data_IF_799921167612
#
_entry.id   IF_799921167612
#
_cell.length_a   1.000
_cell.length_b   1.000
_cell.length_c   1.000
_cell.angle_alpha   90.00
_cell.angle_beta   90.00
_cell.angle_gamma   90.00
#
_symmetry.space_group_name_H-M   'P 1'
#
loop_
_entity.id
_entity.type
_entity.pdbx_description
1 polymer ?
#
# COMPACT_ATOMS: atom_id res chain seq x y z
N UNK A 1 -19.26 8.37 -14.44
CA UNK A 1 -18.51 7.20 -14.83
C UNK A 1 -17.79 7.79 -15.60
N UNK A 2 -16.59 7.72 -16.27
CA UNK A 2 -15.78 7.88 -17.63
C UNK A 2 -15.79 6.52 -18.60
N UNK A 3 -16.89 6.28 -19.39
CA UNK A 3 -16.87 5.10 -20.76
C UNK A 3 -16.21 5.69 -21.45
N UNK A 4 -14.98 4.62 -21.60
CA UNK A 4 -13.62 4.02 -21.91
C UNK A 4 -13.85 3.80 -23.60
N UNK A 5 -14.73 3.16 -23.93
CA UNK A 5 -15.45 2.77 -25.55
C UNK A 5 -14.65 1.58 -25.63
N UNK A 6 -14.04 0.94 -24.64
CA UNK A 6 -13.63 -0.87 -24.55
C UNK A 6 -14.39 -1.61 -24.46
N UNK A 7 -13.77 -2.79 -25.55
CA UNK A 7 -15.20 -3.87 -25.74
C UNK A 7 -14.21 -4.92 -25.27
N UNK A 8 -14.44 -6.03 -24.66
CA UNK A 8 -13.56 -7.01 -24.80
C UNK A 8 -14.41 -8.29 -24.74
N UNK A 9 -14.32 -9.34 -25.53
CA UNK A 9 -14.71 -10.76 -25.01
C UNK A 9 -14.22 -11.48 -23.79
N UNK A 10 -15.11 -12.30 -23.25
CA UNK A 10 -14.93 -13.14 -22.02
C UNK A 10 -14.55 -14.48 -22.76
N UNK A 11 -13.37 -15.07 -22.59
CA UNK A 11 -13.13 -16.33 -22.31
C UNK A 11 -14.29 -17.49 -21.99
N UNK A 12 -13.86 -18.88 -22.34
CA UNK A 12 -14.91 -19.96 -21.63
C UNK A 12 -14.86 -20.10 -19.74
N UNK A 13 -13.65 -19.49 -19.59
CA UNK A 13 -13.22 -19.34 -18.14
C UNK A 13 -14.10 -18.22 -17.75
N UNK A 14 -14.21 -16.95 -18.31
CA UNK A 14 -14.86 -15.83 -17.51
C UNK A 14 -13.87 -14.87 -17.37
N UNK A 15 -12.72 -15.11 -17.82
CA UNK A 15 -11.92 -14.20 -17.73
C UNK A 15 -11.39 -13.11 -19.27
N UNK A 16 -10.90 -11.96 -18.83
CA UNK A 16 -10.54 -10.77 -19.74
C UNK A 16 -9.05 -10.65 -19.60
N UNK A 17 -8.61 -9.74 -20.56
CA UNK A 17 -7.67 -8.83 -20.58
C UNK A 17 -7.58 -7.41 -19.88
N UNK A 18 -7.34 -6.75 -19.11
CA UNK A 18 -7.05 -5.75 -18.75
C UNK A 18 -5.82 -4.64 -19.53
N UNK A 19 -6.32 -4.08 -20.60
CA UNK A 19 -5.25 -3.15 -21.45
C UNK A 19 -4.28 -2.54 -20.76
N UNK A 20 -2.88 -2.71 -21.40
CA UNK A 20 -1.75 -2.23 -20.83
C UNK A 20 -1.95 -0.73 -20.15
N UNK A 21 -2.41 0.09 -20.99
CA UNK A 21 -3.16 1.59 -20.52
C UNK A 21 -3.89 1.88 -19.08
N UNK A 22 -4.77 0.94 -19.38
CA UNK A 22 -5.75 0.91 -17.64
C UNK A 22 -4.26 0.74 -16.76
N UNK A 23 -3.78 -0.56 -17.14
CA UNK A 23 -3.02 -1.29 -15.98
C UNK A 23 -1.87 -0.16 -15.75
N UNK A 24 -1.28 0.76 -16.17
CA UNK A 24 -0.51 1.43 -16.30
C UNK A 24 -0.73 2.69 -15.06
N UNK A 25 -2.41 3.66 -16.01
CA UNK A 25 -2.79 4.33 -15.40
C UNK A 25 -3.20 4.06 -13.84
N UNK A 26 -3.85 2.62 -13.63
CA UNK A 26 -4.22 2.66 -12.45
C UNK A 26 -2.44 1.94 -11.47
N UNK A 27 -1.57 1.83 -12.39
CA UNK A 27 -0.80 1.50 -11.59
C UNK A 27 -0.91 -0.20 -11.44
N UNK A 28 -1.28 -1.07 -12.25
CA UNK A 28 -1.84 -2.88 -11.80
C UNK A 28 -0.66 -3.39 -12.22
N UNK A 29 -0.27 -3.71 -11.10
CA UNK A 29 1.37 -4.76 -11.31
C UNK A 29 1.14 -6.62 -11.73
N UNK A 30 1.56 -7.48 -11.90
CA UNK A 30 1.84 -8.50 -12.33
C UNK A 30 1.41 -8.84 -11.07
N UNK A 31 0.29 -10.00 -10.44
CA UNK A 31 -0.39 -10.69 -9.46
C UNK A 31 -0.93 -9.41 -8.69
N UNK A 32 -1.15 -8.74 -8.90
CA UNK A 32 -2.07 -7.58 -8.13
C UNK A 32 -3.25 -7.95 -7.99
N UNK A 33 -4.07 -8.17 -6.62
CA UNK A 33 -4.65 -8.29 -6.02
C UNK A 33 -5.81 -7.54 -6.11
N UNK A 34 -7.09 -8.05 -7.24
CA UNK A 34 -8.27 -6.69 -7.18
C UNK A 34 -9.46 -7.50 -6.80
N UNK A 35 -9.88 -6.60 -6.01
CA UNK A 35 -11.47 -6.75 -5.83
C UNK A 35 -12.39 -6.33 -6.90
N UNK A 36 -13.79 -7.84 -6.79
CA UNK A 36 -14.75 -7.79 -7.87
C UNK A 36 -15.90 -6.98 -7.36
N UNK A 37 -16.62 -6.19 -7.95
CA UNK A 37 -17.68 -5.45 -6.94
C UNK A 37 -18.51 -5.65 -8.38
N UNK A 38 -20.34 -6.43 -7.67
CA UNK A 38 -21.22 -5.88 -8.88
C UNK A 38 -21.82 -4.67 -8.00
N UNK A 39 -22.63 -4.36 -9.15
CA UNK A 39 -23.67 -3.00 -8.92
C UNK A 39 -24.97 -3.64 -9.65
N UNK A 40 -26.00 -2.54 -8.89
CA UNK A 40 -27.23 -3.03 -9.07
C UNK A 40 -27.96 -3.39 -10.75
N UNK A 41 -27.21 -1.94 -11.63
CA UNK A 41 -27.39 -2.16 -12.57
C UNK A 41 -26.76 -3.23 -13.60
N UNK A 42 -26.34 -4.12 -13.07
CA UNK A 42 -25.26 -5.44 -14.01
C UNK A 42 -23.80 -5.00 -13.98
N UNK A 43 -23.18 -3.76 -13.80
CA UNK A 43 -22.43 -3.02 -13.81
C UNK A 43 -21.25 -3.99 -13.24
N UNK A 44 -19.96 -4.11 -13.78
CA UNK A 44 -19.04 -5.03 -12.83
C UNK A 44 -17.60 -3.68 -12.39
N UNK A 45 -17.12 -3.45 -11.21
CA UNK A 45 -16.51 -2.67 -10.59
C UNK A 45 -15.06 -3.51 -10.38
N UNK A 46 -14.25 -3.30 -10.62
CA UNK A 46 -12.37 -3.65 -10.14
C UNK A 46 -12.10 -2.31 -9.27
N UNK A 47 -11.68 -3.01 -8.19
CA UNK A 47 -10.90 -1.94 -6.95
C UNK A 47 -9.76 -2.70 -6.97
N UNK A 48 -8.50 -2.13 -6.48
CA UNK A 48 -7.42 -2.43 -6.00
C UNK A 48 -8.20 -3.23 -4.23
N UNK A 49 -7.66 -4.50 -4.15
CA UNK A 49 -7.45 -5.06 -2.89
C UNK A 49 -6.47 -4.95 -2.01
N UNK A 50 -6.70 -4.23 -0.22
CA UNK A 50 -5.23 -4.50 0.31
C UNK A 50 -5.85 -4.85 1.61
N UNK A 51 -5.75 -5.74 2.04
CA UNK A 51 -5.77 -6.74 3.51
C UNK A 51 -5.92 -5.85 4.38
N UNK A 52 -4.63 -4.87 4.71
CA UNK A 52 -4.29 -4.33 5.76
C UNK A 52 -5.18 -2.97 5.81
N UNK A 53 -5.85 -2.23 4.48
CA UNK A 53 -6.39 -1.42 4.77
C UNK A 53 -7.87 -1.72 5.72
N UNK A 54 -8.21 -2.50 5.10
CA UNK A 54 -9.83 -2.98 5.97
C UNK A 54 -9.82 -3.04 7.50
N UNK A 55 -8.12 -3.67 8.03
CA UNK A 55 -8.18 -3.70 9.19
C UNK A 55 -7.30 -2.35 9.72
N UNK A 56 -8.29 -0.68 9.06
CA UNK A 56 -7.43 0.43 9.28
C UNK A 56 -7.67 0.87 11.25
N UNK A 57 -8.48 0.24 11.75
CA UNK A 57 -8.68 0.64 13.22
C UNK A 57 -7.70 -0.02 14.11
N UNK A 58 -7.66 -1.51 14.25
CA UNK A 58 -6.80 -2.04 14.42
C UNK A 58 -5.16 -1.82 14.52
N UNK A 59 -4.75 -1.41 13.04
CA UNK A 59 -3.44 -0.91 12.55
C UNK A 59 -3.12 0.61 13.10
N UNK A 60 -4.06 1.52 13.80
CA UNK A 60 -3.86 2.44 13.80
C UNK A 60 -3.49 2.19 15.35
N UNK A 61 -4.37 0.90 15.85
CA UNK A 61 -4.12 1.13 17.71
C UNK A 61 -2.59 0.38 17.87
N UNK A 62 -2.36 -0.71 17.07
CA UNK A 62 -1.13 -1.12 17.04
C UNK A 62 -0.03 -0.24 16.61
N UNK A 63 -0.24 0.59 16.13
CA UNK A 63 0.84 1.44 15.89
C UNK A 63 0.79 2.54 17.00
N UNK A 64 0.15 2.86 17.71
CA UNK A 64 0.04 4.05 18.45
C UNK A 64 0.88 2.91 20.67
N UNK A 65 0.28 1.72 20.29
CA UNK A 65 1.12 0.84 21.18
C UNK A 65 2.74 0.89 20.89
N UNK A 66 3.00 0.83 19.80
CA UNK A 66 4.03 0.67 19.56
C UNK A 66 5.27 2.08 19.73
N UNK A 67 4.26 3.02 19.32
CA UNK A 67 4.71 4.40 19.37
C UNK A 67 5.08 4.63 21.39
N UNK A 68 3.71 4.16 22.14
CA UNK A 68 3.49 4.28 23.78
C UNK A 68 4.86 3.74 24.41
N UNK A 69 5.33 2.02 23.90
CA UNK A 69 6.52 1.51 23.78
C UNK A 69 7.36 1.72 23.90
N UNK A 70 8.22 2.20 22.63
CA UNK A 70 9.04 2.33 22.51
C UNK A 70 9.83 3.89 21.84
N UNK A 71 9.04 5.15 21.79
CA UNK A 71 9.06 6.26 21.99
C UNK A 71 9.68 6.77 20.32
N UNK A 72 9.74 5.96 19.44
CA UNK A 72 9.90 6.45 18.06
C UNK A 72 8.59 6.54 17.08
N UNK A 73 8.92 6.95 16.28
CA UNK A 73 7.68 7.26 15.29
C UNK A 73 7.92 6.10 14.37
N UNK A 74 6.59 5.12 14.48
CA UNK A 74 5.95 3.94 13.77
C UNK A 74 5.04 4.57 12.54
N UNK A 75 5.60 3.75 11.57
CA UNK A 75 4.84 4.30 9.84
C UNK A 75 4.50 2.42 9.69
N UNK A 76 2.84 2.29 9.40
CA UNK A 76 2.19 1.08 8.88
C UNK A 76 2.36 1.19 7.68
N UNK A 77 2.68 0.58 6.63
CA UNK A 77 2.52 0.91 4.98
C UNK A 77 1.56 -1.06 4.29
N UNK A 78 1.17 -0.09 3.43
CA UNK A 78 0.93 -1.12 2.34
C UNK A 78 1.92 -1.09 0.87
N UNK A 79 1.86 -2.15 0.26
CA UNK A 79 2.85 -2.02 -1.05
C UNK A 79 2.89 -0.77 -1.71
N UNK A 80 2.01 0.53 -1.89
CA UNK A 80 1.57 1.55 -2.12
C UNK A 80 1.76 2.77 -1.48
N UNK A 81 1.29 3.00 -0.18
CA UNK A 81 0.79 4.12 0.50
C UNK A 81 1.21 3.90 2.13
N UNK A 82 1.43 4.64 2.93
CA UNK A 82 1.40 4.70 4.10
C UNK A 82 0.10 4.90 4.64
N UNK A 83 -0.47 3.40 5.54
CA UNK A 83 -2.02 3.40 6.00
C UNK A 83 -1.78 4.03 7.05
N UNK A 84 -1.19 3.22 8.44
CA UNK A 84 -1.14 4.20 9.56
C UNK A 84 0.25 4.86 10.08
N UNK A 85 0.33 5.59 10.75
CA UNK A 85 1.15 6.85 11.35
C UNK A 85 1.12 6.73 12.99
N UNK A 86 1.84 6.64 13.72
CA UNK A 86 1.81 6.63 15.46
C UNK A 86 3.27 7.58 15.41
N UNK A 87 3.29 9.11 15.94
CA UNK A 87 4.13 9.72 16.42
C UNK A 87 4.45 11.00 15.58
N UNK A 88 5.43 11.62 15.33
CA UNK A 88 5.53 12.66 15.09
C UNK A 88 5.36 13.02 13.06
N UNK A 89 4.26 14.10 12.89
CA UNK A 89 3.94 14.46 11.30
C UNK A 89 2.94 13.89 10.53
N UNK A 90 2.27 12.87 11.74
CA UNK A 90 0.52 12.46 11.62
C UNK A 90 0.12 12.82 9.93
N UNK A 91 -0.17 13.74 10.57
CA UNK A 91 -1.06 14.70 8.95
C UNK A 91 -0.19 14.56 7.75
N UNK A 92 1.17 14.74 7.79
CA UNK A 92 1.80 14.93 6.26
C UNK A 92 2.42 13.08 5.83
N UNK A 93 2.58 12.64 6.71
CA UNK A 93 2.74 10.93 6.24
C UNK A 93 1.80 10.32 5.96
N UNK A 94 0.51 10.67 6.55
CA UNK A 94 -0.36 9.64 6.06
C UNK A 94 -1.05 9.50 4.48
N UNK A 95 -1.23 8.76 3.62
CA UNK A 95 -1.33 8.45 2.62
C UNK A 95 -0.41 8.98 1.32
N UNK A 96 0.86 8.70 1.78
CA UNK A 96 1.95 9.34 0.96
C UNK A 96 2.37 7.88 0.04
N UNK A 97 2.61 8.20 -0.58
CA UNK A 97 3.11 6.91 -1.48
C UNK A 97 4.54 6.74 -1.55
N UNK A 98 5.41 5.85 -1.03
CA UNK A 98 6.32 5.01 -0.99
C UNK A 98 7.55 5.42 -2.21
N UNK A 99 8.57 5.70 -1.79
CA UNK A 99 9.77 5.42 -2.41
C UNK A 99 10.04 4.33 -2.91
N UNK A 100 10.25 3.93 -4.32
CA UNK A 100 10.79 2.61 -5.00
C UNK A 100 11.77 2.02 -3.79
N UNK A 101 12.97 2.91 -3.58
CA UNK A 101 13.60 2.18 -2.64
C UNK A 101 13.10 1.25 -1.67
N UNK A 102 11.34 1.48 -0.49
CA UNK A 102 11.54 1.12 0.23
C UNK A 102 10.32 -0.21 -0.13
N UNK A 103 9.54 0.06 -1.78
CA UNK A 103 9.10 -1.18 -2.10
C UNK A 103 9.83 -2.47 -2.31
N UNK A 104 11.30 -2.23 -2.77
CA UNK A 104 12.31 -3.21 -3.41
C UNK A 104 12.72 -3.50 -1.79
N UNK A 105 13.07 -3.09 -0.52
CA UNK A 105 12.96 -3.93 0.66
C UNK A 105 11.71 -4.54 0.70
N UNK A 106 10.49 -4.43 0.70
CA UNK A 106 9.91 -5.29 1.00
C UNK A 106 9.42 -6.39 0.12
N UNK A 107 9.84 -6.26 -1.05
CA UNK A 107 9.77 -7.32 -2.18
C UNK A 107 11.32 -8.52 -1.60
N UNK A 108 12.30 -7.94 -0.82
CA UNK A 108 13.52 -8.93 -0.10
C UNK A 108 12.77 -9.56 0.86
N UNK A 109 11.35 -9.24 1.64
CA UNK A 109 10.63 -9.91 3.21
C UNK A 109 11.80 -10.49 3.67
N UNK A 110 12.97 -8.95 4.13
CA UNK A 110 13.95 -9.02 5.25
C UNK A 110 13.88 -8.09 6.26
N UNK A 111 13.57 -8.06 7.48
CA UNK A 111 14.02 -7.25 8.37
C UNK A 111 15.44 -6.38 8.30
N UNK A 112 15.09 -4.97 7.84
CA UNK A 112 16.57 -4.47 7.73
C UNK A 112 16.61 -3.47 8.78
N UNK A 113 17.65 -2.87 9.37
CA UNK A 113 18.18 -1.76 10.29
C UNK A 113 18.95 -1.11 9.90
N UNK A 114 18.57 0.00 9.40
CA UNK A 114 19.32 1.20 9.13
C UNK A 114 19.50 2.11 9.87
N UNK A 115 21.18 2.28 10.13
CA UNK A 115 21.22 3.54 11.29
C UNK A 115 21.56 5.20 10.67
N UNK A 116 21.57 4.98 9.23
CA UNK A 116 21.23 6.51 7.91
C UNK A 116 19.93 6.37 7.71
N UNK A 117 19.44 8.02 7.47
CA UNK A 117 18.07 8.54 7.71
C UNK A 117 18.02 7.94 6.26
N UNK A 118 16.77 7.29 5.69
CA UNK A 118 16.10 6.65 4.23
C UNK A 118 15.02 7.68 4.24
N UNK A 119 14.71 8.24 2.61
CA UNK A 119 13.68 8.64 2.35
C UNK A 119 12.65 8.35 2.02
N UNK A 120 11.39 7.84 3.19
CA UNK A 120 10.35 7.23 3.04
C UNK A 120 9.02 7.96 2.38
N UNK A 121 8.93 8.66 1.56
CA UNK A 121 8.12 9.27 0.43
C UNK A 121 9.26 10.10 -0.45
N UNK A 122 8.48 9.72 -1.42
CA UNK A 122 9.13 10.62 -2.91
C UNK A 122 9.78 12.39 -3.16
N UNK A 123 8.73 12.87 -2.18
CA UNK A 123 8.74 13.92 -2.12
C UNK A 123 9.24 14.81 -0.64
N UNK A 124 9.86 13.77 0.33
CA UNK A 124 10.39 14.23 0.86
C UNK A 124 12.08 15.33 1.27
N UNK A 125 12.17 16.27 1.00
CA UNK A 125 13.27 17.39 1.01
C UNK A 125 14.24 16.75 2.23
N UNK A 126 15.18 15.95 2.19
CA UNK A 126 16.88 15.87 2.85
C UNK A 126 17.00 16.22 4.31
N UNK A 127 15.67 16.62 4.75
CA UNK A 127 15.61 16.76 6.72
C UNK A 127 14.97 15.94 7.34
N UNK A 128 15.16 14.72 8.11
CA UNK A 128 14.40 14.91 9.36
C UNK A 128 15.24 14.07 10.09
N UNK A 129 15.87 14.08 10.96
CA UNK A 129 16.72 13.66 12.48
C UNK A 129 15.80 13.15 13.61
N UNK A 130 15.80 12.22 14.38
CA UNK A 130 17.06 11.62 14.33
C UNK A 130 16.56 9.58 14.13
N UNK A 131 17.55 8.95 14.59
CA UNK A 131 17.47 7.68 13.59
C UNK A 131 16.49 6.59 14.61
N UNK A 132 16.25 5.19 13.64
CA UNK A 132 14.97 4.71 14.02
C UNK A 132 13.84 4.60 13.50
N UNK A 133 13.54 5.29 12.00
CA UNK A 133 12.27 4.56 11.76
C UNK A 133 12.12 3.42 11.40
N UNK A 134 11.10 2.81 12.76
CA UNK A 134 11.27 1.01 12.39
C UNK A 134 9.83 1.23 11.29
N UNK A 135 9.92 0.66 10.35
CA UNK A 135 9.11 0.24 8.63
C UNK A 135 8.66 -1.25 9.38
N UNK A 136 7.61 -1.23 10.39
CA UNK A 136 6.83 -2.62 10.30
C UNK A 136 6.03 -2.90 8.87
N UNK A 137 6.50 -4.12 8.15
CA UNK A 137 5.44 -4.74 7.08
C UNK A 137 4.90 -5.52 8.04
N UNK A 138 3.69 -5.28 8.35
CA UNK A 138 2.83 -6.57 9.07
C UNK A 138 2.57 -7.62 7.68
N UNK A 139 3.57 -8.32 7.59
CA UNK A 139 3.05 -9.27 5.98
C UNK A 139 2.50 -10.12 7.09
N UNK A 140 1.34 -10.32 6.36
CA UNK A 140 0.19 -11.60 7.05
C UNK A 140 0.73 -12.17 6.29
N UNK A 141 1.08 -13.18 6.25
CA UNK A 141 1.06 -14.72 5.90
C UNK A 141 -0.14 -15.22 5.70
N UNK A 142 -0.77 -14.83 4.66
CA UNK A 142 -1.81 -15.73 4.10
C UNK A 142 -1.81 -16.97 2.96
N UNK A 143 -2.04 -17.67 2.78
CA UNK A 143 -2.00 -19.27 2.10
C UNK A 143 -1.33 -19.45 0.75
N UNK A 144 -0.06 -20.64 1.77
CA UNK A 144 0.09 -21.68 1.37
C UNK A 144 -1.42 -22.82 0.66
#
# INVERSE_FOLDING_TARGET
MRATGFVRRIDELGRFLIPKEIRNTLHIKHYSSLEILTDYEGGVIFKKFSPIKELGQLVEEYAQALYESLGHTVCIVDKENIIAVAGFNKKRLLNRQLNPEIERLMEERKANHYVMPISLTVVLERRLYPPCLYLFSVLQSTYS
#
